data_IF_694854971173
#
_entry.id   IF_694854971173
#
_cell.length_a   1.000
_cell.length_b   1.000
_cell.length_c   1.000
_cell.angle_alpha   90.00
_cell.angle_beta   90.00
_cell.angle_gamma   90.00
#
_symmetry.space_group_name_H-M   'P 1'
#
loop_
_entity.id
_entity.type
_entity.pdbx_description
1 polymer ?
#
# COMPACT_ATOMS: atom_id res chain seq x y z
N UNK A 1 15.14 -71.91 -8.99
CA UNK A 1 14.26 -71.68 -9.75
C UNK A 1 13.33 -71.39 -9.22
N UNK A 2 12.58 -70.80 -8.89
CA UNK A 2 12.45 -69.15 -9.77
C UNK A 2 10.99 -68.21 -8.98
N UNK A 3 11.60 -67.05 -8.68
CA UNK A 3 11.09 -65.91 -8.04
C UNK A 3 10.07 -65.60 -8.60
N UNK A 4 9.27 -65.11 -7.91
CA UNK A 4 8.31 -63.99 -8.51
C UNK A 4 7.42 -63.97 -7.49
N UNK A 5 7.08 -62.27 -6.66
CA UNK A 5 7.02 -61.11 -6.97
C UNK A 5 5.55 -60.58 -7.94
N UNK A 6 5.09 -60.29 -7.32
CA UNK A 6 3.55 -59.42 -8.38
C UNK A 6 3.79 -58.19 -7.39
N UNK A 7 3.94 -57.48 -8.00
CA UNK A 7 3.47 -55.72 -7.55
C UNK A 7 2.31 -55.44 -7.56
N UNK A 8 1.54 -55.01 -6.48
CA UNK A 8 0.48 -54.30 -6.78
C UNK A 8 0.55 -52.71 -7.09
N UNK A 9 -0.10 -51.68 -8.00
CA UNK A 9 -0.05 -50.41 -8.70
C UNK A 9 0.35 -49.65 -7.17
N UNK A 10 0.84 -48.51 -7.43
CA UNK A 10 0.57 -47.49 -6.54
C UNK A 10 0.12 -46.39 -7.08
N UNK A 11 -1.19 -46.17 -6.39
CA UNK A 11 -2.52 -44.93 -6.92
C UNK A 11 -1.35 -44.04 -5.84
N UNK A 12 -1.27 -42.75 -6.84
CA UNK A 12 -1.00 -41.34 -6.62
C UNK A 12 -2.08 -40.63 -6.12
N UNK A 13 -2.20 -40.13 -5.33
CA UNK A 13 -2.58 -38.90 -4.32
C UNK A 13 -2.55 -37.74 -5.08
N UNK A 14 -3.25 -37.13 -6.34
CA UNK A 14 -3.20 -36.16 -6.78
C UNK A 14 -3.74 -35.11 -5.73
N UNK A 15 -2.84 -34.72 -5.06
CA UNK A 15 -3.07 -33.81 -4.05
C UNK A 15 -2.91 -32.02 -4.36
N UNK A 16 -3.60 -31.07 -4.98
CA UNK A 16 -3.64 -29.94 -4.80
C UNK A 16 -3.41 -29.28 -3.87
N UNK A 17 -2.51 -28.67 -3.29
CA UNK A 17 -1.84 -28.03 -2.11
C UNK A 17 -1.47 -26.38 -2.71
N UNK A 18 -2.62 -25.77 -3.31
CA UNK A 18 -2.36 -24.22 -2.80
C UNK A 18 -2.40 -24.00 -0.94
N UNK A 19 -1.63 -24.12 -0.21
CA UNK A 19 -1.55 -24.79 1.19
C UNK A 19 -1.15 -22.99 1.52
N UNK A 20 -1.98 -21.90 1.60
CA UNK A 20 -1.18 -20.77 2.22
C UNK A 20 -0.76 -21.49 3.66
N UNK A 21 0.66 -22.02 4.23
CA UNK A 21 0.57 -22.77 5.75
C UNK A 21 0.71 -21.34 6.50
N UNK A 22 -0.46 -21.06 7.04
CA UNK A 22 0.23 -20.24 7.95
C UNK A 22 1.04 -20.92 9.50
N UNK A 23 2.04 -20.32 9.40
CA UNK A 23 3.24 -20.73 9.97
C UNK A 23 3.17 -19.69 11.14
N UNK A 24 2.86 -20.03 11.89
CA UNK A 24 3.02 -18.97 13.58
C UNK A 24 4.08 -19.59 13.87
N UNK A 25 5.28 -18.24 13.46
CA UNK A 25 6.79 -18.08 14.91
C UNK A 25 5.92 -18.14 15.98
N UNK A 26 6.89 -18.55 17.39
CA UNK A 26 6.49 -18.90 18.69
C UNK A 26 6.03 -17.43 19.03
N UNK A 27 5.79 -16.46 18.56
CA UNK A 27 4.57 -14.98 19.18
C UNK A 27 4.09 -14.17 18.16
N UNK A 28 4.60 -14.42 16.14
CA UNK A 28 4.35 -13.36 15.29
C UNK A 28 3.40 -14.20 14.22
N UNK A 29 2.65 -14.19 13.69
CA UNK A 29 2.33 -14.56 12.42
C UNK A 29 2.97 -13.63 11.15
N UNK A 30 3.78 -13.07 11.23
CA UNK A 30 4.13 -12.69 10.11
C UNK A 30 5.54 -11.42 9.95
N UNK A 31 6.11 -10.70 9.02
CA UNK A 31 7.08 -9.67 9.68
C UNK A 31 6.03 -8.43 9.61
N UNK A 32 5.02 -8.01 8.86
CA UNK A 32 4.07 -6.96 8.68
C UNK A 32 3.64 -7.34 10.76
N UNK A 33 3.49 -8.57 11.41
CA UNK A 33 2.42 -8.46 12.30
C UNK A 33 3.67 -7.65 13.25
N UNK A 34 5.17 -8.12 13.45
CA UNK A 34 6.03 -8.24 14.00
C UNK A 34 6.04 -6.07 13.80
N UNK A 35 6.03 -5.70 12.75
CA UNK A 35 6.04 -4.42 12.62
C UNK A 35 5.03 -3.64 13.61
N UNK A 36 4.04 -4.12 13.33
CA UNK A 36 2.74 -3.66 14.07
C UNK A 36 2.96 -3.94 15.49
N UNK A 37 3.55 -4.77 16.08
CA UNK A 37 3.53 -4.99 17.24
C UNK A 37 4.92 -3.78 17.87
N UNK A 38 5.79 -3.60 16.98
CA UNK A 38 6.75 -2.81 17.42
C UNK A 38 6.57 -1.02 17.50
N UNK A 39 5.50 -1.13 16.54
CA UNK A 39 4.70 0.59 16.31
C UNK A 39 3.58 0.54 17.80
N UNK A 40 2.88 -0.18 18.12
CA UNK A 40 1.76 -0.58 19.45
C UNK A 40 2.57 -0.25 20.18
N UNK A 41 3.84 -0.93 20.59
CA UNK A 41 4.37 -1.01 22.10
C UNK A 41 4.85 0.18 22.36
N UNK A 42 5.39 1.34 21.23
CA UNK A 42 5.97 2.55 21.48
C UNK A 42 5.10 3.63 21.76
N UNK A 43 3.72 3.30 21.53
CA UNK A 43 2.61 4.26 21.55
C UNK A 43 2.34 5.36 21.18
N UNK A 44 3.26 5.76 19.86
CA UNK A 44 3.40 6.79 19.00
C UNK A 44 2.65 6.72 18.03
N UNK A 45 1.97 8.04 17.59
CA UNK A 45 0.91 7.92 16.54
C UNK A 45 1.70 7.28 15.52
N UNK A 46 1.09 6.53 14.73
CA UNK A 46 1.45 5.80 13.21
C UNK A 46 2.49 7.07 12.69
N UNK A 47 1.55 8.11 12.03
CA UNK A 47 1.82 9.34 11.46
C UNK A 47 3.40 9.83 11.91
N UNK A 48 3.45 9.66 13.12
CA UNK A 48 4.74 10.65 14.05
C UNK A 48 6.26 9.62 13.95
N UNK A 49 5.99 8.69 14.12
CA UNK A 49 7.13 7.43 13.78
C UNK A 49 8.19 7.87 13.24
N UNK A 50 9.60 8.02 13.51
CA UNK A 50 10.59 8.25 13.06
C UNK A 50 11.44 6.71 12.41
N UNK A 51 11.11 6.46 11.24
CA UNK A 51 11.28 5.29 10.38
C UNK A 51 12.27 4.71 10.87
N UNK A 52 13.76 5.13 11.16
CA UNK A 52 14.84 4.59 11.77
C UNK A 52 15.09 3.49 13.11
N UNK A 53 13.85 4.51 13.91
CA UNK A 53 13.55 3.67 15.06
C UNK A 53 13.10 2.56 15.28
N UNK A 54 12.09 2.23 14.09
CA UNK A 54 11.23 1.25 13.56
C UNK A 54 12.33 -0.10 13.18
N UNK A 55 12.84 0.58 11.77
CA UNK A 55 14.05 -0.25 11.62
C UNK A 55 14.83 -0.90 12.54
N UNK A 56 15.21 -0.18 13.44
CA UNK A 56 16.67 -0.91 14.31
C UNK A 56 15.70 -2.09 15.20
N UNK A 57 14.49 -1.66 16.15
CA UNK A 57 13.14 -2.28 16.22
C UNK A 57 13.10 -3.44 16.12
N UNK A 58 13.10 -3.71 14.54
CA UNK A 58 12.94 -4.73 13.92
C UNK A 58 13.73 -5.59 13.48
N UNK A 59 15.36 -4.90 13.07
CA UNK A 59 16.46 -5.52 13.24
C UNK A 59 17.10 -6.66 14.45
N UNK A 60 16.67 -5.86 15.82
CA UNK A 60 16.91 -6.06 16.80
C UNK A 60 16.26 -7.47 17.28
N UNK A 61 15.02 -7.38 17.12
CA UNK A 61 14.08 -8.31 17.51
C UNK A 61 14.08 -9.67 15.97
N UNK A 62 14.72 -9.20 15.07
CA UNK A 62 14.96 -10.48 14.09
C UNK A 62 16.36 -11.04 14.65
N UNK A 63 17.19 -10.82 15.11
CA UNK A 63 18.46 -11.06 15.63
C UNK A 63 18.15 -11.90 16.93
N UNK A 64 17.00 -11.53 17.59
CA UNK A 64 16.74 -12.33 18.62
C UNK A 64 16.34 -13.83 18.06
N UNK A 65 15.50 -14.01 17.40
CA UNK A 65 15.00 -14.75 16.69
C UNK A 65 15.62 -15.89 15.88
N UNK A 66 16.86 -15.56 16.16
CA UNK A 66 18.09 -16.62 15.68
C UNK A 66 17.72 -18.15 15.12
N UNK A 67 16.93 -18.57 15.66
CA UNK A 67 16.75 -20.15 15.43
C UNK A 67 15.37 -19.87 14.80
N UNK A 68 15.27 -19.22 13.36
CA UNK A 68 13.98 -19.04 12.80
C UNK A 68 14.23 -20.13 11.73
N UNK A 69 12.85 -21.12 11.37
CA UNK A 69 13.01 -22.10 10.00
C UNK A 69 12.97 -21.32 8.38
N UNK A 70 13.91 -22.31 8.00
CA UNK A 70 14.67 -21.40 6.71
C UNK A 70 13.60 -20.22 5.44
N UNK A 71 11.87 -21.19 5.55
CA UNK A 71 11.23 -20.89 4.77
C UNK A 71 10.55 -19.38 5.54
N UNK A 72 10.78 -19.62 6.97
CA UNK A 72 9.64 -17.71 7.48
C UNK A 72 10.84 -16.73 7.57
N UNK A 73 12.11 -16.82 7.24
CA UNK A 73 13.02 -16.16 7.33
C UNK A 73 13.44 -15.37 5.76
N UNK A 74 12.66 -16.13 5.00
CA UNK A 74 12.38 -15.35 3.51
C UNK A 74 11.32 -14.11 3.53
N UNK A 75 10.55 -14.43 3.65
CA UNK A 75 9.47 -13.02 4.50
C UNK A 75 10.20 -11.88 5.20
N UNK A 76 10.76 -12.33 6.14
CA UNK A 76 11.32 -11.56 7.05
C UNK A 76 12.21 -10.59 6.68
N UNK A 77 13.64 -11.54 5.67
CA UNK A 77 14.60 -11.21 5.35
C UNK A 77 14.43 -9.94 4.19
N UNK A 78 12.98 -10.28 3.15
CA UNK A 78 12.93 -9.59 2.22
C UNK A 78 12.16 -7.94 2.44
N UNK A 79 11.61 -8.07 4.21
CA UNK A 79 11.26 -7.01 4.69
C UNK A 79 11.91 -6.06 5.23
N UNK A 80 13.10 -7.06 5.74
CA UNK A 80 14.36 -6.36 6.55
C UNK A 80 15.18 -5.71 5.16
N UNK A 81 15.59 -5.97 4.08
CA UNK A 81 16.30 -5.76 3.17
C UNK A 81 15.71 -4.29 2.67
N UNK A 82 14.36 -4.74 2.63
CA UNK A 82 13.65 -2.87 2.16
C UNK A 82 13.76 -2.08 3.34
N UNK A 83 14.12 -2.28 4.42
CA UNK A 83 13.37 -1.27 5.98
C UNK A 83 14.92 -0.96 5.91
N UNK A 84 16.03 -1.67 5.75
CA UNK A 84 17.79 -1.27 5.75
C UNK A 84 18.33 -0.37 4.20
N UNK A 85 17.78 -0.71 3.38
CA UNK A 85 17.41 0.27 2.06
C UNK A 85 16.61 1.22 2.23
N UNK A 86 15.63 1.43 2.71
CA UNK A 86 14.82 2.67 3.31
C UNK A 86 15.39 3.87 4.31
N UNK A 87 15.96 3.22 5.73
CA UNK A 87 17.12 3.32 6.37
C UNK A 87 18.90 4.19 5.53
N UNK A 88 19.32 3.26 4.85
CA UNK A 88 20.26 3.56 4.22
C UNK A 88 20.25 5.00 3.30
N UNK A 89 19.60 5.00 2.43
CA UNK A 89 19.00 6.51 2.08
C UNK A 89 18.63 7.77 3.10
N UNK A 90 17.85 7.11 3.83
CA UNK A 90 17.67 8.42 4.92
C UNK A 90 19.03 8.74 5.42
N UNK A 91 19.97 8.46 5.39
CA UNK A 91 20.97 8.63 6.66
C UNK A 91 22.47 8.96 5.55
N UNK A 92 22.49 8.65 4.65
CA UNK A 92 23.57 8.87 3.69
C UNK A 92 23.30 10.70 3.67
N UNK A 93 24.44 11.41 3.61
CA UNK A 93 24.48 12.76 3.83
C UNK A 93 23.54 13.22 2.15
N UNK A 94 22.46 14.08 2.27
CA UNK A 94 22.46 15.09 1.31
C UNK A 94 23.47 15.09 0.45
N UNK A 95 23.67 15.04 -0.41
CA UNK A 95 24.56 15.65 -1.48
C UNK A 95 23.42 16.45 -1.79
N UNK A 96 23.99 18.07 -1.82
CA UNK A 96 22.52 19.03 -2.36
C UNK A 96 22.32 18.89 -3.74
N UNK A 97 22.84 18.06 -4.01
CA UNK A 97 22.00 16.95 -5.45
C UNK A 97 21.06 16.47 -5.29
N UNK A 98 20.44 15.99 -4.66
CA UNK A 98 19.38 14.73 -4.75
C UNK A 98 18.17 15.32 -5.23
N UNK A 99 18.08 14.25 -6.39
CA UNK A 99 17.04 14.68 -7.55
C UNK A 99 15.64 14.35 -6.66
N UNK A 100 14.91 15.68 -6.94
CA UNK A 100 13.68 15.52 -6.22
C UNK A 100 12.55 14.81 -6.43
N UNK A 101 12.81 14.03 -7.42
CA UNK A 101 12.48 12.68 -7.98
C UNK A 101 12.73 11.72 -6.83
N UNK A 102 13.86 11.56 -6.98
CA UNK A 102 14.51 10.51 -5.90
C UNK A 102 13.77 10.35 -4.41
N UNK A 103 13.89 11.91 -3.93
CA UNK A 103 13.34 12.38 -2.41
C UNK A 103 12.07 11.66 -2.47
N UNK A 104 11.06 12.47 -3.60
CA UNK A 104 9.25 11.53 -3.80
C UNK A 104 8.91 10.23 -3.75
N UNK A 105 10.25 9.85 -4.44
CA UNK A 105 10.09 8.12 -4.33
C UNK A 105 10.21 7.40 -3.30
N UNK A 106 11.39 8.37 -2.53
CA UNK A 106 11.59 7.86 -1.14
C UNK A 106 10.14 8.06 0.20
N UNK A 107 9.80 9.15 -0.24
CA UNK A 107 8.40 9.52 1.03
C UNK A 107 7.62 8.57 0.24
N UNK A 108 7.23 8.13 -0.69
CA UNK A 108 6.43 7.34 -1.77
C UNK A 108 6.30 5.83 -0.70
N UNK A 109 7.34 5.46 -1.37
CA UNK A 109 8.12 4.06 -0.74
C UNK A 109 7.53 3.89 0.92
N UNK A 110 7.63 5.25 1.73
CA UNK A 110 7.07 4.77 2.60
C UNK A 110 5.73 4.87 3.29
N UNK A 111 5.11 6.01 2.34
CA UNK A 111 3.72 5.80 2.58
C UNK A 111 2.90 4.91 2.07
N UNK A 112 3.68 4.15 1.13
CA UNK A 112 2.57 2.32 0.72
C UNK A 112 3.19 1.89 1.67
N UNK A 113 4.41 1.62 2.38
CA UNK A 113 4.74 0.87 3.36
C UNK A 113 3.49 1.30 4.68
N UNK A 114 3.72 2.37 5.20
CA UNK A 114 2.61 2.78 6.18
C UNK A 114 0.96 2.00 5.85
N UNK A 115 0.91 2.46 4.24
CA UNK A 115 -0.63 2.04 4.22
C UNK A 115 -0.77 0.46 4.20
N UNK A 116 0.17 -0.32 4.00
CA UNK A 116 0.17 -2.11 3.85
C UNK A 116 0.03 -1.98 5.77
N UNK A 117 0.63 -1.32 6.48
CA UNK A 117 0.95 -1.49 7.91
C UNK A 117 -0.60 -1.17 8.71
N UNK A 118 -1.15 -0.42 7.64
CA UNK A 118 -2.75 0.19 8.24
C UNK A 118 -3.96 -0.97 7.58
N UNK A 119 -3.86 -1.33 6.90
CA UNK A 119 -4.62 -2.63 6.20
C UNK A 119 -4.29 -3.55 7.30
N UNK A 120 -3.44 -4.14 7.10
CA UNK A 120 -2.71 -5.59 8.03
C UNK A 120 -3.46 -5.34 9.57
N UNK A 121 -3.60 -3.83 10.27
CA UNK A 121 -4.22 -3.57 11.53
C UNK A 121 -5.66 -3.89 11.76
N UNK A 122 -5.99 -3.24 10.28
CA UNK A 122 -7.68 -3.37 10.23
C UNK A 122 -8.09 -4.78 10.00
N UNK A 123 -7.26 -5.46 8.89
CA UNK A 123 -7.78 -7.05 9.11
C UNK A 123 -7.83 -7.60 10.24
N UNK A 124 -6.41 -7.49 11.40
CA UNK A 124 -6.09 -8.15 12.42
C UNK A 124 -6.98 -7.82 13.39
N UNK A 125 -7.87 -6.24 13.73
CA UNK A 125 -8.50 -5.94 14.70
C UNK A 125 -10.56 -6.83 14.18
N UNK A 126 -10.02 -6.54 12.91
CA UNK A 126 -11.47 -7.76 12.30
C UNK A 126 -11.63 -9.29 12.56
N UNK A 127 -10.37 -9.40 12.30
CA UNK A 127 -10.06 -11.20 13.03
C UNK A 127 -10.42 -11.12 14.59
N UNK A 128 -10.24 -10.03 15.60
CA UNK A 128 -10.47 -10.51 17.11
C UNK A 128 -12.27 -10.25 17.17
N UNK A 129 -12.94 -9.30 16.29
CA UNK A 129 -13.99 -9.23 16.22
C UNK A 129 -15.08 -10.65 15.78
N UNK A 130 -14.47 -11.28 14.71
CA UNK A 130 -15.21 -12.13 14.30
C UNK A 130 -14.50 -13.74 14.78
N UNK A 131 -13.63 -13.81 15.55
CA UNK A 131 -13.10 -14.47 16.35
C UNK A 131 -14.00 -14.81 17.62
N UNK A 132 -14.65 -13.66 18.37
CA UNK A 132 -15.51 -13.08 19.04
C UNK A 132 -16.71 -13.95 18.81
N UNK A 133 -17.51 -13.52 17.57
CA UNK A 133 -19.30 -13.80 16.60
C UNK A 133 -18.70 -15.57 16.98
N UNK A 134 -17.80 -16.07 16.39
CA UNK A 134 -17.98 -17.10 15.99
C UNK A 134 -17.36 -18.37 17.37
N UNK A 135 -17.14 -17.73 18.58
CA UNK A 135 -16.93 -18.17 19.78
C UNK A 135 -18.44 -17.94 20.68
N UNK A 136 -19.36 -16.63 20.26
CA UNK A 136 -20.49 -17.01 20.75
C UNK A 136 -21.84 -17.72 19.78
N UNK A 137 -21.25 -17.93 18.74
CA UNK A 137 -22.22 -18.80 17.45
C UNK A 137 -22.50 -20.10 17.89
N UNK A 138 -20.90 -20.22 17.92
CA UNK A 138 -20.67 -21.85 18.59
C UNK A 138 -21.56 -22.23 19.89
N UNK A 139 -21.84 -21.06 20.57
CA UNK A 139 -22.61 -21.66 22.01
C UNK A 139 -24.25 -21.94 21.25
N UNK A 140 -24.51 -21.43 20.37
CA UNK A 140 -25.71 -21.67 19.57
C UNK A 140 -25.70 -23.13 18.93
N UNK A 141 -26.97 -23.95 19.29
CA UNK A 141 -27.31 -25.45 19.00
C UNK A 141 -28.34 -25.02 17.46
N UNK A 142 -28.51 -25.80 16.67
CA UNK A 142 -29.78 -25.53 15.80
C UNK A 142 -30.64 -26.54 16.51
N UNK A 143 -31.70 -26.08 16.37
CA UNK A 143 -32.96 -27.32 16.74
C UNK A 143 -33.23 -27.85 15.26
N UNK A 144 -32.69 -29.30 15.71
CA UNK A 144 -33.02 -29.95 14.91
C UNK A 144 -34.45 -31.15 14.87
N UNK A 145 -35.04 -30.33 15.40
CA UNK A 145 -36.57 -30.69 15.45
C UNK A 145 -37.55 -29.83 15.20
N UNK A 146 -38.41 -29.96 13.73
CA UNK A 146 -39.14 -29.25 13.14
C UNK A 146 -40.26 -28.78 14.51
N UNK A 147 -41.50 -27.97 13.80
CA UNK A 147 -42.54 -27.98 14.51
C UNK A 147 -43.43 -28.94 14.79
N UNK A 148 -43.59 -29.68 15.77
CA UNK A 148 -45.00 -30.98 16.06
C UNK A 148 -45.85 -30.83 15.19
N UNK A 149 -46.43 -31.85 14.65
CA UNK A 149 -47.78 -31.93 13.64
C UNK A 149 -48.87 -31.05 14.53
N UNK A 150 -49.17 -31.16 15.32
CA UNK A 150 -50.48 -30.54 15.89
C UNK A 150 -50.05 -28.88 15.78
N UNK A 151 -48.49 -28.22 15.82
CA UNK A 151 -48.34 -26.85 15.57
C UNK A 151 -47.99 -26.27 13.94
N UNK A 152 -48.38 -27.25 13.26
CA UNK A 152 -48.01 -26.75 11.81
C UNK A 152 -48.80 -25.83 11.36
N UNK A 153 -50.25 -25.97 12.06
CA UNK A 153 -51.32 -24.80 11.71
C UNK A 153 -51.14 -23.42 11.87
N UNK A 154 -50.24 -23.42 13.14
CA UNK A 154 -49.68 -22.67 14.05
C UNK A 154 -48.62 -21.59 13.45
N UNK A 155 -47.58 -22.72 12.48
CA UNK A 155 -46.74 -22.09 11.71
C UNK A 155 -46.76 -20.07 11.09
N UNK A 156 -46.37 -19.42 11.55
CA UNK A 156 -46.10 -18.65 10.45
C UNK A 156 -46.17 -18.53 9.56
N UNK A 157 -46.65 -17.78 7.85
CA UNK A 157 -46.08 -18.08 6.79
C UNK A 157 -44.84 -18.25 6.23
N UNK A 158 -43.85 -18.86 6.10
CA UNK A 158 -42.32 -18.64 5.93
C UNK A 158 -42.16 -18.26 4.38
N UNK A 159 -43.03 -18.47 3.39
CA UNK A 159 -43.66 -17.78 2.65
C UNK A 159 -43.92 -16.28 2.20
N UNK A 160 -44.20 -15.89 3.53
CA UNK A 160 -44.76 -14.41 3.46
C UNK A 160 -44.28 -13.31 2.63
N UNK A 161 -44.41 -12.96 1.52
CA UNK A 161 -43.87 -11.84 0.61
C UNK A 161 -42.87 -12.27 -0.26
N UNK A 162 -43.01 -13.67 -0.38
CA UNK A 162 -42.52 -14.37 -1.31
C UNK A 162 -42.56 -14.09 -2.89
N UNK A 163 -41.84 -13.36 -3.95
CA UNK A 163 -42.69 -13.58 -5.12
C UNK A 163 -41.60 -14.09 -5.82
N UNK A 164 -42.73 -14.45 -7.34
CA UNK A 164 -41.61 -15.49 -8.15
C UNK A 164 -40.34 -14.24 -8.47
N UNK A 165 -40.33 -13.08 -8.72
CA UNK A 165 -39.13 -12.51 -8.86
C UNK A 165 -38.01 -12.88 -8.05
N UNK A 166 -38.40 -12.78 -6.49
CA UNK A 166 -37.60 -13.13 -5.41
C UNK A 166 -36.92 -14.76 -5.54
N UNK A 167 -37.73 -15.41 -6.08
CA UNK A 167 -37.25 -16.90 -6.15
C UNK A 167 -36.43 -16.95 -7.58
N UNK A 168 -36.70 -16.32 -8.57
CA UNK A 168 -35.84 -16.13 -9.33
C UNK A 168 -34.30 -15.72 -9.20
N UNK A 169 -34.56 -14.15 -8.36
CA UNK A 169 -33.22 -13.61 -8.30
C UNK A 169 -32.24 -14.44 -7.14
N UNK A 170 -32.83 -15.36 -6.31
CA UNK A 170 -32.28 -15.86 -5.64
C UNK A 170 -31.27 -17.28 -6.04
N UNK A 171 -32.16 -17.81 -7.08
CA UNK A 171 -32.04 -18.91 -7.74
C UNK A 171 -30.74 -18.49 -8.49
N UNK A 172 -30.76 -17.15 -9.36
CA UNK A 172 -29.29 -16.74 -10.10
C UNK A 172 -28.59 -16.72 -9.74
N UNK A 173 -27.92 -15.80 -7.91
CA UNK A 173 -27.45 -15.98 -7.40
C UNK A 173 -26.68 -17.28 -6.61
N UNK A 174 -27.78 -17.96 -6.24
CA UNK A 174 -26.91 -19.60 -6.05
C UNK A 174 -26.19 -20.26 -7.08
N UNK A 175 -26.97 -20.01 -8.22
CA UNK A 175 -26.39 -20.68 -9.52
C UNK A 175 -24.91 -19.65 -10.64
N UNK A 176 -24.96 -18.75 -9.64
CA UNK A 176 -24.06 -17.73 -10.38
C UNK A 176 -22.42 -18.63 -9.62
N UNK A 177 -21.87 -18.43 -11.32
CA UNK A 177 -20.09 -18.82 -10.90
C UNK A 177 -19.94 -17.51 -9.74
N UNK A 178 -18.74 -18.18 -9.32
CA UNK A 178 -18.32 -17.73 -7.98
C UNK A 178 -17.16 -16.70 -8.62
N UNK A 179 -17.64 -15.54 -8.32
CA UNK A 179 -16.38 -14.33 -9.48
C UNK A 179 -15.22 -14.44 -8.89
N UNK A 180 -14.37 -14.74 -9.91
CA UNK A 180 -12.98 -14.87 -10.40
C UNK A 180 -12.33 -13.94 -9.42
N UNK A 181 -11.86 -13.89 -8.50
CA UNK A 181 -10.48 -13.51 -7.52
C UNK A 181 -9.82 -12.47 -8.83
N UNK A 182 -10.04 -11.27 -8.89
CA UNK A 182 -9.08 -10.28 -10.01
C UNK A 182 -7.82 -9.42 -8.77
N UNK A 183 -6.98 -10.49 -8.74
CA UNK A 183 -5.76 -9.64 -8.14
C UNK A 183 -6.44 -7.97 -8.49
N UNK A 184 -6.51 -7.33 -7.75
CA UNK A 184 -6.54 -6.04 -7.77
C UNK A 184 -5.18 -5.19 -7.89
N UNK A 185 -5.61 -4.49 -8.89
CA UNK A 185 -3.87 -3.81 -9.95
C UNK A 185 -3.90 -2.55 -9.02
N UNK A 186 -4.63 -2.21 -8.58
CA UNK A 186 -4.51 -0.38 -7.78
C UNK A 186 -3.05 -0.04 -7.06
N UNK A 187 -2.52 -0.97 -6.65
CA UNK A 187 -1.19 -1.32 -6.08
C UNK A 187 0.09 -1.26 -6.79
N UNK A 188 -0.50 -0.96 -8.47
CA UNK A 188 0.35 -0.90 -9.01
C UNK A 188 0.80 0.39 -9.64
N UNK A 189 1.81 1.35 -9.10
CA UNK A 189 1.69 3.02 -8.78
C UNK A 189 1.66 3.16 -10.57
N UNK A 190 0.81 4.20 -10.70
CA UNK A 190 0.88 4.83 -11.79
C UNK A 190 2.03 5.18 -12.59
N UNK A 191 2.23 5.31 -13.67
CA UNK A 191 3.78 5.82 -14.62
C UNK A 191 3.31 7.61 -14.28
N UNK A 192 3.80 8.41 -13.34
CA UNK A 192 3.78 9.57 -12.94
C UNK A 192 4.88 10.41 -13.72
N UNK A 193 4.34 11.37 -13.79
CA UNK A 193 5.29 12.70 -14.70
C UNK A 193 5.96 12.71 -13.75
N UNK A 194 7.97 12.90 -13.89
CA UNK A 194 8.79 12.91 -12.98
C UNK A 194 8.90 14.58 -13.08
N UNK A 195 9.49 14.92 -11.73
CA UNK A 195 9.59 16.06 -11.96
C UNK A 195 10.87 16.91 -12.65
N UNK A 196 11.64 15.77 -12.87
CA UNK A 196 12.85 16.48 -14.06
C UNK A 196 11.87 16.69 -14.92
N UNK A 197 10.62 15.63 -15.86
CA UNK A 197 10.03 16.12 -16.58
C UNK A 197 9.68 17.29 -17.00
N UNK A 198 9.20 17.52 -15.30
CA UNK A 198 7.96 18.77 -15.12
C UNK A 198 8.89 20.12 -15.39
N UNK A 199 10.24 19.77 -15.13
CA UNK A 199 11.38 20.78 -14.93
C UNK A 199 11.38 21.40 -16.35
N UNK A 200 11.60 20.24 -17.19
CA UNK A 200 12.29 20.55 -19.00
C UNK A 200 10.55 21.11 -19.63
N UNK A 201 9.25 20.95 -18.73
CA UNK A 201 8.05 21.25 -20.04
C UNK A 201 7.76 22.87 -19.28
N UNK A 202 8.33 22.73 -18.45
CA UNK A 202 8.67 24.53 -17.65
C UNK A 202 9.39 25.69 -18.44
N UNK A 203 10.49 24.71 -18.22
CA UNK A 203 11.79 25.67 -19.05
C UNK A 203 11.23 25.80 -20.57
N UNK A 204 10.68 25.03 -21.37
CA UNK A 204 10.03 25.41 -22.29
C UNK A 204 8.70 26.10 -22.51
N UNK A 205 8.07 25.91 -21.54
CA UNK A 205 6.61 26.78 -21.54
C UNK A 205 7.01 28.04 -21.06
N UNK A 206 7.90 28.45 -20.01
CA UNK A 206 7.78 29.69 -19.13
C UNK A 206 8.04 30.76 -20.09
N UNK A 207 9.04 30.73 -20.63
CA UNK A 207 9.70 31.40 -21.61
C UNK A 207 8.68 32.10 -22.74
N UNK A 208 8.02 31.40 -23.16
CA UNK A 208 6.60 31.97 -23.83
C UNK A 208 5.54 32.60 -23.84
N UNK A 209 5.34 32.43 -22.01
CA UNK A 209 4.24 32.69 -21.75
C UNK A 209 4.29 33.95 -20.96
N UNK A 210 5.56 34.73 -20.65
CA UNK A 210 5.73 35.64 -19.35
C UNK A 210 4.91 35.48 -18.27
N UNK A 211 5.28 36.27 -17.32
CA UNK A 211 4.78 36.58 -16.06
C UNK A 211 3.13 35.70 -16.17
N UNK A 212 3.40 34.72 -15.13
CA UNK A 212 2.47 33.85 -14.97
C UNK A 212 2.09 33.48 -13.71
N UNK A 213 0.57 33.46 -13.02
CA UNK A 213 0.53 32.88 -11.35
C UNK A 213 0.32 31.40 -11.72
N UNK A 214 0.80 30.92 -10.38
CA UNK A 214 0.75 29.56 -10.29
C UNK A 214 -0.58 28.60 -10.40
N UNK A 215 -1.73 29.58 -10.03
CA UNK A 215 -2.97 28.83 -10.38
C UNK A 215 -3.77 29.03 -11.68
N UNK A 216 -2.56 29.80 -12.56
CA UNK A 216 -3.34 29.60 -14.02
C UNK A 216 -2.01 28.29 -14.65
N UNK A 217 -0.79 28.37 -14.44
CA UNK A 217 0.24 26.95 -14.54
C UNK A 217 -0.91 25.90 -14.28
N UNK A 218 -1.65 25.86 -13.47
CA UNK A 218 -1.83 24.37 -13.02
C UNK A 218 -3.18 24.20 -13.53
N UNK A 219 -3.78 24.77 -14.08
CA UNK A 219 -5.57 25.02 -14.64
C UNK A 219 -5.51 24.34 -15.11
N UNK A 220 -4.93 23.13 -16.17
CA UNK A 220 -5.37 21.93 -16.78
C UNK A 220 -4.97 20.64 -16.61
N UNK A 221 -4.98 20.62 -14.95
CA UNK A 221 -4.19 19.71 -14.43
C UNK A 221 -5.33 18.79 -13.73
N UNK A 222 -5.35 17.58 -13.98
CA UNK A 222 -6.89 16.89 -13.17
C UNK A 222 -6.20 16.32 -11.65
N UNK A 223 -5.00 15.47 -11.63
CA UNK A 223 -4.42 14.61 -10.35
C UNK A 223 -3.75 15.92 -9.83
N UNK A 224 -4.43 15.27 -8.32
CA UNK A 224 -3.48 16.34 -7.03
C UNK A 224 -1.94 16.35 -7.14
N UNK A 225 -1.49 14.99 -7.44
CA UNK A 225 -0.16 14.97 -7.41
C UNK A 225 0.77 16.09 -8.63
N UNK A 226 0.11 15.20 -9.64
CA UNK A 226 0.94 16.19 -10.95
C UNK A 226 0.34 17.65 -10.87
N UNK A 227 -0.19 18.21 -9.79
CA UNK A 227 0.04 20.10 -9.32
C UNK A 227 1.13 20.05 -8.08
N UNK A 228 1.50 19.34 -7.02
CA UNK A 228 2.28 19.01 -6.68
C UNK A 228 3.81 18.67 -7.39
N UNK A 229 3.78 17.91 -8.29
CA UNK A 229 5.06 17.51 -9.12
C UNK A 229 5.46 18.61 -9.90
N UNK A 230 4.31 20.02 -10.48
CA UNK A 230 4.80 21.28 -11.36
C UNK A 230 5.29 22.29 -10.18
N UNK A 231 4.36 22.08 -8.71
CA UNK A 231 5.23 22.93 -7.47
C UNK A 231 6.26 22.83 -7.00
N UNK A 232 6.91 21.50 -7.19
CA UNK A 232 8.23 20.45 -6.76
C UNK A 232 9.43 21.16 -8.10
N UNK A 233 8.72 21.25 -9.33
CA UNK A 233 9.75 21.37 -10.39
C UNK A 233 10.12 23.05 -10.36
N UNK A 234 8.80 24.20 -9.91
CA UNK A 234 8.95 25.74 -10.21
C UNK A 234 10.00 25.79 -8.75
N UNK A 235 9.76 25.02 -7.35
CA UNK A 235 10.65 25.52 -6.47
C UNK A 235 12.17 24.68 -6.65
N UNK A 236 12.57 23.79 -7.56
CA UNK A 236 13.77 23.32 -7.89
C UNK A 236 14.04 24.43 -9.07
N UNK A 237 13.37 25.40 -9.85
CA UNK A 237 13.95 25.74 -11.08
C UNK A 237 13.86 27.19 -10.29
N UNK A 238 13.78 27.80 -8.82
CA UNK A 238 13.32 29.04 -8.20
C UNK A 238 15.05 28.66 -7.49
N UNK A 239 15.69 27.01 -7.05
CA UNK A 239 16.80 27.07 -6.27
C UNK A 239 17.45 26.88 -7.42
N UNK A 240 17.84 27.09 -8.15
CA UNK A 240 19.04 26.74 -9.88
C UNK A 240 18.59 28.26 -10.10
N UNK A 241 17.57 29.37 -9.59
CA UNK A 241 17.83 30.72 -10.35
C UNK A 241 17.19 31.05 -11.41
N UNK A 242 16.53 30.03 -12.24
CA UNK A 242 15.82 29.96 -13.51
C UNK A 242 14.63 31.29 -13.37
N UNK A 243 14.08 30.91 -12.52
CA UNK A 243 12.46 31.59 -12.01
C UNK A 243 13.00 32.61 -10.79
N UNK A 244 12.13 34.00 -10.60
CA UNK A 244 11.78 34.11 -9.67
C UNK A 244 10.46 33.98 -8.94
N UNK A 245 10.01 34.27 -8.03
CA UNK A 245 8.71 34.12 -7.40
C UNK A 245 8.35 35.11 -6.43
N UNK A 246 7.29 35.40 -6.39
CA UNK A 246 6.57 36.94 -5.83
C UNK A 246 5.24 36.14 -5.01
N UNK A 247 5.44 35.97 -3.55
CA UNK A 247 4.11 35.56 -3.12
C UNK A 247 3.47 36.86 -2.21
N UNK A 248 2.64 37.75 -1.99
CA UNK A 248 2.74 38.83 -1.25
C UNK A 248 2.03 38.26 0.72
N UNK A 249 1.61 37.31 0.64
CA UNK A 249 1.29 36.52 1.94
C UNK A 249 1.17 34.97 1.77
N UNK A 250 1.04 34.30 2.78
CA UNK A 250 0.84 33.09 2.91
C UNK A 250 -0.14 32.07 2.41
N UNK A 251 0.14 31.27 1.71
CA UNK A 251 -1.76 30.90 0.94
C UNK A 251 -1.67 31.67 -0.10
N UNK A 252 -1.54 33.03 -0.14
CA UNK A 252 -1.58 34.06 -1.51
C UNK A 252 -1.24 32.90 -2.77
N UNK A 253 -1.46 34.02 -3.74
CA UNK A 253 -1.26 33.76 -5.36
C UNK A 253 0.46 34.06 -5.44
N UNK A 254 0.90 32.99 -6.02
CA UNK A 254 2.22 32.77 -6.74
C UNK A 254 2.30 32.97 -7.86
N UNK A 255 3.19 34.77 -8.04
CA UNK A 255 3.65 35.08 -9.23
C UNK A 255 4.83 34.65 -9.81
N UNK A 256 5.12 34.17 -11.17
CA UNK A 256 6.53 33.56 -11.41
C UNK A 256 6.87 34.28 -12.65
N UNK A 257 7.86 34.48 -12.36
CA UNK A 257 8.87 35.33 -13.45
C UNK A 257 10.32 34.79 -14.01
N UNK A 258 10.28 34.76 -15.28
CA UNK A 258 10.77 33.81 -16.06
C UNK A 258 12.37 34.18 -15.87
N UNK A 259 13.63 34.38 -15.55
CA UNK A 259 14.77 35.04 -15.42
C UNK A 259 15.46 34.43 -16.45
N UNK A 260 15.62 33.57 -17.02
CA UNK A 260 16.74 32.59 -17.52
C UNK A 260 17.78 32.23 -17.07
N UNK A 261 18.41 31.29 -17.81
CA UNK A 261 19.88 30.63 -17.24
C UNK A 261 20.99 31.09 -16.67
N UNK A 262 20.87 31.57 -16.48
CA UNK A 262 22.42 32.24 -15.17
C UNK A 262 23.14 31.44 -15.61
N UNK A 263 24.02 31.08 -16.51
CA UNK A 263 25.07 29.98 -17.20
C UNK A 263 26.24 30.78 -17.36
N UNK A 264 27.22 30.73 -16.89
CA UNK A 264 28.85 31.22 -16.82
C UNK A 264 28.94 31.24 -18.18
N UNK A 265 28.85 32.57 -18.79
CA UNK A 265 29.39 33.17 -20.21
C UNK A 265 29.12 34.59 -19.74
N UNK A 266 29.94 35.07 -19.54
CA UNK A 266 30.85 36.36 -19.90
C UNK A 266 32.08 36.04 -20.53
N UNK A 267 32.16 36.61 -21.70
CA UNK A 267 33.09 36.72 -22.47
C UNK A 267 33.11 38.20 -22.90
N UNK A 268 33.94 39.14 -22.14
CA UNK A 268 34.54 40.72 -22.50
C UNK A 268 34.11 41.99 -22.25
N UNK A 269 34.47 42.49 -21.42
CA UNK A 269 35.16 43.61 -21.80
C UNK A 269 34.24 45.13 -22.07
N UNK A 270 34.38 45.77 -20.25
CA UNK A 270 34.53 47.57 -20.98
C UNK A 270 35.13 48.43 -19.29
N UNK A 271 36.33 48.62 -18.77
CA UNK A 271 36.64 50.05 -19.66
C UNK A 271 38.28 50.20 -18.67
#
# INVERSE_FOLDING_TARGET
MTSTSTGAPPDAPTADRTGSYEVHTPVYEGPFDLLLHLILRDQVDLYEITLTEIVDAYLAELERLESLDLDVATEFLLIAATLVELKSRRLLPDDDDLDLDDELALWEERDLLLARLLECKTFKDASVVLARLSAEAGRSLPRTAGLEERFLSVAPDLLAGVTADRLRDAFLAAMAPKPVARIDLDHVAPIRMSVAEAVEELADELPRTGPITFRALTQSLVERLEVVVRFLALLEMFKQGWVDLDQPGNFGEIRIVWLGVVGDDEPGGVT
#
